data_IF_737819045168
#
_entry.id   IF_737819045168
#
_cell.length_a   1.000
_cell.length_b   1.000
_cell.length_c   1.000
_cell.angle_alpha   90.00
_cell.angle_beta   90.00
_cell.angle_gamma   90.00
#
_symmetry.space_group_name_H-M   'P 1'
#
loop_
_entity.id
_entity.type
_entity.pdbx_description
1 polymer ?
#
# COMPACT_ATOMS: atom_id res chain seq x y z
N UNK A 1 -17.59 4.36 -17.77
CA UNK A 1 -17.15 5.61 -17.09
C UNK A 1 -16.10 5.50 -16.11
N UNK A 2 -15.15 6.38 -16.60
CA UNK A 2 -14.01 6.30 -16.31
C UNK A 2 -13.79 7.09 -14.87
N UNK A 3 -14.03 6.78 -13.48
CA UNK A 3 -13.82 7.83 -12.26
C UNK A 3 -13.00 8.20 -11.87
N UNK A 4 -12.27 9.55 -12.62
CA UNK A 4 -11.17 9.65 -12.31
C UNK A 4 -11.01 10.93 -10.90
N UNK A 5 -10.60 10.12 -9.84
CA UNK A 5 -10.76 11.26 -8.63
C UNK A 5 -8.88 11.55 -8.43
N UNK A 6 -7.94 11.54 -8.93
CA UNK A 6 -6.69 11.87 -8.72
C UNK A 6 -6.11 12.75 -10.20
N UNK A 7 -6.80 13.25 -10.41
CA UNK A 7 -6.00 14.28 -11.59
C UNK A 7 -5.59 15.74 -10.72
N UNK A 8 -4.62 16.25 -11.16
CA UNK A 8 -3.63 17.24 -11.05
C UNK A 8 -4.15 18.07 -12.29
N UNK A 9 -5.66 18.75 -12.13
CA UNK A 9 -5.89 19.79 -13.00
C UNK A 9 -4.94 20.95 -13.06
N UNK A 10 -3.83 21.12 -14.03
CA UNK A 10 -2.93 22.21 -13.93
C UNK A 10 -3.77 22.90 -15.06
N UNK A 11 -3.75 24.20 -15.16
CA UNK A 11 -3.95 25.42 -16.35
C UNK A 11 -2.68 25.59 -17.03
N UNK A 12 -1.32 25.49 -16.75
CA UNK A 12 -0.50 26.03 -17.24
C UNK A 12 0.75 25.21 -17.35
N UNK A 13 0.68 24.02 -16.82
CA UNK A 13 1.95 23.30 -16.89
C UNK A 13 1.99 22.06 -18.41
N UNK A 14 3.08 21.87 -18.66
CA UNK A 14 3.53 21.36 -20.06
C UNK A 14 4.24 19.98 -18.99
N UNK A 15 2.84 18.81 -19.48
CA UNK A 15 2.58 17.74 -18.50
C UNK A 15 4.26 17.33 -18.40
N UNK A 16 4.67 16.50 -17.85
CA UNK A 16 5.72 15.35 -18.11
C UNK A 16 5.93 14.63 -19.06
N UNK A 17 5.05 14.11 -20.11
CA UNK A 17 5.08 13.46 -21.29
C UNK A 17 6.01 14.18 -22.00
N UNK A 18 7.19 13.27 -22.65
CA UNK A 18 8.45 14.06 -23.21
C UNK A 18 7.73 14.52 -24.60
N UNK A 19 6.45 14.04 -25.10
CA UNK A 19 6.03 14.22 -26.46
C UNK A 19 4.50 14.49 -26.53
N UNK A 20 3.48 15.02 -26.24
CA UNK A 20 2.81 14.69 -26.90
C UNK A 20 1.85 14.92 -28.36
N UNK A 21 1.17 13.73 -28.76
CA UNK A 21 0.55 13.73 -30.27
C UNK A 21 -0.98 13.62 -30.26
N UNK A 22 -1.69 14.07 -31.16
CA UNK A 22 -2.92 13.90 -31.48
C UNK A 22 -3.39 12.67 -31.48
N UNK A 23 -4.82 12.65 -30.31
CA UNK A 23 -5.52 11.32 -29.68
C UNK A 23 -5.85 10.66 -30.94
N UNK A 24 -5.99 11.25 -31.98
CA UNK A 24 -6.31 11.10 -33.17
C UNK A 24 -8.08 10.27 -33.86
N UNK A 25 -8.74 10.85 -32.89
CA UNK A 25 -10.05 11.06 -32.53
C UNK A 25 -10.82 12.00 -31.86
N UNK A 26 -12.07 11.98 -32.17
CA UNK A 26 -12.80 12.88 -30.85
C UNK A 26 -13.67 11.85 -29.79
N UNK A 27 -12.54 11.64 -28.94
CA UNK A 27 -12.87 11.00 -27.59
C UNK A 27 -13.71 12.21 -26.78
N UNK A 28 -14.36 11.13 -25.58
CA UNK A 28 -14.59 12.57 -25.02
C UNK A 28 -14.38 11.72 -23.15
N UNK A 29 -14.30 12.06 -22.08
CA UNK A 29 -13.86 11.60 -20.78
C UNK A 29 -14.89 12.59 -19.57
N UNK A 30 -15.52 11.85 -19.05
CA UNK A 30 -16.26 12.42 -17.87
C UNK A 30 -15.19 12.98 -16.49
N UNK A 31 -15.13 13.74 -15.56
CA UNK A 31 -14.29 14.56 -15.39
C UNK A 31 -14.88 15.09 -13.59
N UNK A 32 -15.26 13.35 -13.05
CA UNK A 32 -15.74 14.62 -11.43
C UNK A 32 -14.73 15.53 -10.51
N UNK A 33 -14.94 16.98 -10.51
CA UNK A 33 -14.54 17.63 -9.29
C UNK A 33 -15.10 18.62 -9.30
N UNK A 34 -14.46 19.12 -7.38
CA UNK A 34 -15.21 20.03 -6.23
C UNK A 34 -14.63 21.56 -7.07
N UNK A 35 -13.69 21.28 -8.19
CA UNK A 35 -12.84 22.49 -8.64
C UNK A 35 -14.06 23.30 -9.77
N UNK A 36 -14.36 24.08 -9.79
CA UNK A 36 -14.96 25.18 -10.75
C UNK A 36 -13.60 25.64 -12.05
N UNK A 37 -13.82 24.83 -13.05
CA UNK A 37 -12.99 24.71 -14.34
C UNK A 37 -14.26 25.05 -15.47
N UNK A 38 -13.38 26.55 -15.37
CA UNK A 38 -14.10 27.19 -17.64
C UNK A 38 -14.15 26.11 -18.57
N UNK A 39 -15.51 26.05 -19.03
CA UNK A 39 -15.89 25.71 -20.23
C UNK A 39 -14.92 26.23 -21.32
N UNK A 40 -14.23 25.83 -21.95
CA UNK A 40 -14.06 25.69 -23.62
C UNK A 40 -12.53 26.27 -22.79
N UNK A 41 -11.94 25.76 -22.03
CA UNK A 41 -10.71 26.62 -21.68
C UNK A 41 -9.93 24.94 -21.40
N UNK A 42 -8.87 24.87 -21.62
CA UNK A 42 -7.65 23.91 -22.12
C UNK A 42 -7.55 23.84 -20.67
N UNK A 43 -7.65 22.05 -20.17
CA UNK A 43 -6.21 21.32 -19.04
C UNK A 43 -5.86 20.55 -18.94
N UNK A 44 -4.55 20.25 -18.34
CA UNK A 44 -3.96 18.79 -18.60
C UNK A 44 -3.98 17.56 -17.54
N UNK A 45 -4.20 16.78 -17.65
CA UNK A 45 -4.88 15.54 -16.74
C UNK A 45 -4.50 14.10 -17.25
N UNK A 46 -4.15 13.08 -16.34
CA UNK A 46 -3.72 11.77 -16.21
C UNK A 46 -5.56 11.33 -16.50
N UNK A 47 -5.24 10.07 -17.65
CA UNK A 47 -5.94 9.02 -17.46
C UNK A 47 -5.78 7.95 -17.22
N UNK A 48 -5.85 7.43 -16.38
CA UNK A 48 -5.75 5.73 -16.16
C UNK A 48 -6.14 4.75 -17.38
N UNK A 49 -5.28 4.32 -18.21
CA UNK A 49 -5.55 3.52 -19.04
C UNK A 49 -6.04 1.70 -18.92
N UNK A 50 -6.67 1.16 -20.06
CA UNK A 50 -6.79 -0.20 -19.11
C UNK A 50 -5.52 -1.18 -19.09
N UNK A 51 -4.10 -0.66 -19.47
CA UNK A 51 -2.81 -1.50 -19.11
C UNK A 51 -2.50 -0.92 -17.04
N UNK A 52 -3.21 0.37 -16.61
CA UNK A 52 -2.93 0.69 -15.35
C UNK A 52 -1.84 1.91 -15.47
N UNK A 53 -1.24 1.82 -16.94
CA UNK A 53 -0.40 3.23 -16.44
C UNK A 53 -1.38 4.31 -16.73
N UNK A 54 -0.98 5.41 -16.08
CA UNK A 54 -1.09 6.39 -16.14
C UNK A 54 -0.83 7.86 -17.37
N UNK A 55 -1.47 7.81 -18.35
CA UNK A 55 -1.41 8.53 -20.02
C UNK A 55 -1.59 9.91 -19.43
N UNK A 56 -0.79 11.21 -19.46
CA UNK A 56 -0.82 12.85 -19.79
C UNK A 56 -1.53 12.61 -20.48
N UNK A 57 -2.68 13.71 -20.60
CA UNK A 57 -3.66 13.74 -21.79
C UNK A 57 -4.04 15.57 -21.46
N UNK A 58 -4.36 16.41 -22.83
CA UNK A 58 -4.78 17.50 -22.85
C UNK A 58 -5.90 17.31 -23.48
N UNK A 59 -6.71 18.13 -22.81
CA UNK A 59 -8.42 17.96 -23.04
C UNK A 59 -8.79 19.56 -22.87
N UNK A 60 -9.90 19.80 -23.55
CA UNK A 60 -10.96 21.16 -23.23
C UNK A 60 -12.43 20.79 -22.18
N UNK A 61 -12.16 20.99 -21.88
CA UNK A 61 -13.63 21.25 -20.80
C UNK A 61 -14.81 22.39 -21.41
N UNK A 62 -15.75 20.62 -21.70
CA UNK A 62 -17.31 21.49 -23.19
C UNK A 62 -18.33 21.62 -22.55
N UNK A 63 -19.00 20.71 -21.61
CA UNK A 63 -20.02 20.60 -20.87
C UNK A 63 -19.82 20.46 -18.95
N UNK A 64 -20.79 20.82 -18.31
CA UNK A 64 -20.76 21.06 -16.92
C UNK A 64 -21.93 20.46 -16.21
N UNK A 65 -22.44 19.40 -16.24
CA UNK A 65 -23.03 18.81 -15.14
C UNK A 65 -23.07 18.97 -13.75
N UNK A 66 -24.18 18.76 -13.17
CA UNK A 66 -24.56 18.49 -11.39
C UNK A 66 -24.52 20.23 -10.36
N UNK A 67 -24.29 19.84 -9.39
CA UNK A 67 -24.87 20.91 -8.52
C UNK A 67 -23.24 21.62 -7.89
N UNK A 68 -23.25 22.51 -7.03
CA UNK A 68 -21.79 23.02 -6.66
C UNK A 68 -21.24 21.98 -5.79
N UNK A 69 -20.34 21.81 -5.58
CA UNK A 69 -19.10 21.29 -4.84
C UNK A 69 -19.18 19.20 -5.63
N UNK A 70 -19.96 19.23 -6.21
CA UNK A 70 -20.12 17.87 -7.40
C UNK A 70 -20.39 18.04 -8.76
N UNK A 71 -19.26 18.53 -9.24
CA UNK A 71 -20.16 18.84 -10.70
C UNK A 71 -18.96 18.10 -11.73
N UNK A 72 -19.76 17.48 -13.05
CA UNK A 72 -19.51 16.68 -13.70
C UNK A 72 -18.89 17.09 -15.13
N UNK A 73 -17.75 17.41 -15.19
CA UNK A 73 -16.85 18.04 -16.95
C UNK A 73 -16.89 17.12 -18.14
N UNK A 74 -17.40 17.11 -19.03
CA UNK A 74 -16.88 16.76 -19.88
C UNK A 74 -15.82 17.16 -20.94
N UNK A 75 -14.82 16.17 -21.14
CA UNK A 75 -13.51 16.62 -21.36
C UNK A 75 -13.72 16.38 -23.07
N UNK A 76 -13.53 17.15 -23.74
CA UNK A 76 -13.19 16.57 -25.53
C UNK A 76 -11.31 16.45 -25.50
N UNK A 77 -10.28 14.99 -25.57
CA UNK A 77 -9.27 15.17 -25.38
C UNK A 77 -8.82 15.31 -26.86
N UNK A 78 -7.85 16.64 -26.34
CA UNK A 78 -7.23 17.34 -28.00
C UNK A 78 -6.03 15.83 -27.82
N UNK A 79 -4.80 16.29 -27.44
CA UNK A 79 -3.66 15.23 -27.56
C UNK A 79 -3.15 14.29 -26.11
N UNK A 80 -2.76 13.16 -26.18
CA UNK A 80 -2.08 12.91 -25.89
C UNK A 80 -1.01 12.76 -25.81
N UNK A 81 -0.30 11.90 -24.37
CA UNK A 81 1.44 11.47 -24.48
C UNK A 81 1.37 10.38 -25.66
N UNK A 82 2.43 10.55 -26.92
CA UNK A 82 2.55 10.54 -28.05
C UNK A 82 2.82 8.45 -27.81
N UNK A 83 3.66 8.36 -26.99
CA UNK A 83 3.21 6.69 -26.32
C UNK A 83 2.43 6.09 -26.11
N UNK A 84 1.51 6.26 -25.86
CA UNK A 84 0.26 5.79 -25.67
C UNK A 84 -1.05 6.35 -26.64
N UNK A 85 -0.63 6.90 -27.96
CA UNK A 85 -1.95 7.20 -28.48
C UNK A 85 -2.90 6.18 -28.84
N UNK A 86 -1.88 5.01 -29.58
CA UNK A 86 -2.73 3.48 -29.45
C UNK A 86 -3.44 3.13 -28.55
N UNK A 87 -3.07 3.19 -27.34
CA UNK A 87 -3.68 2.52 -26.08
C UNK A 87 -4.36 3.45 -25.54
N UNK A 88 -4.80 5.00 -25.78
CA UNK A 88 -5.70 6.10 -25.67
C UNK A 88 -7.07 5.54 -26.12
N UNK A 89 -7.20 5.42 -27.84
CA UNK A 89 -7.96 4.63 -28.69
C UNK A 89 -8.54 3.55 -28.24
N UNK A 90 -8.05 2.46 -27.73
CA UNK A 90 -8.36 1.30 -27.06
C UNK A 90 -9.29 1.70 -25.76
N UNK A 91 -8.66 2.01 -25.31
CA UNK A 91 -9.24 2.21 -23.51
C UNK A 91 -10.51 2.98 -23.76
N UNK A 92 -10.26 3.77 -24.54
CA UNK A 92 -11.68 4.64 -24.55
C UNK A 92 -12.69 4.60 -25.67
N UNK A 93 -12.45 3.02 -26.30
CA UNK A 93 -13.76 2.42 -27.13
C UNK A 93 -14.32 1.02 -26.79
N UNK A 94 -12.92 0.69 -25.66
CA UNK A 94 -13.21 -0.76 -25.08
C UNK A 94 -13.54 0.08 -23.45
N UNK A 95 -15.14 -0.42 -23.36
CA UNK A 95 -15.59 -0.40 -22.09
C UNK A 95 -14.45 -1.83 -21.38
N UNK A 96 -13.42 -0.93 -21.09
CA UNK A 96 -12.22 -1.89 -19.95
C UNK A 96 -13.08 -2.67 -18.87
N UNK A 97 -13.27 -3.96 -18.69
CA UNK A 97 -13.30 -4.52 -17.56
C UNK A 97 -12.73 -3.99 -16.50
N UNK A 98 -13.17 -2.92 -15.68
CA UNK A 98 -12.59 -2.53 -14.27
C UNK A 98 -12.20 -4.30 -13.63
N UNK A 99 -11.01 -4.47 -13.16
CA UNK A 99 -10.54 -5.63 -12.33
C UNK A 99 -12.31 -5.82 -11.41
N UNK A 100 -12.49 -6.86 -12.23
CA UNK A 100 -13.95 -6.63 -11.62
C UNK A 100 -14.03 -7.32 -10.47
N UNK A 101 -14.51 -6.88 -9.29
CA UNK A 101 -14.87 -6.59 -7.45
C UNK A 101 -15.55 -8.21 -7.98
N UNK A 102 -14.90 -8.67 -7.77
CA UNK A 102 -14.95 -10.58 -7.88
C UNK A 102 -15.80 -10.53 -6.20
N UNK A 103 -16.28 -10.15 -5.85
CA UNK A 103 -16.99 -10.47 -4.32
C UNK A 103 -16.89 -9.29 -3.52
N UNK A 104 -17.19 -9.41 -2.34
CA UNK A 104 -16.83 -8.67 -1.21
C UNK A 104 -15.50 -8.23 -0.92
N UNK A 105 -14.87 -9.62 -1.39
CA UNK A 105 -13.56 -9.36 -0.75
C UNK A 105 -12.46 -8.75 -1.52
N UNK A 106 -10.77 -8.78 -1.02
CA UNK A 106 -9.31 -7.73 -1.49
C UNK A 106 -9.47 -9.01 -2.64
N UNK A 107 -8.99 -7.98 -3.59
CA UNK A 107 -8.79 -8.36 -4.66
C UNK A 107 -6.37 -8.85 -4.41
N UNK A 108 -6.58 -10.04 -4.98
CA UNK A 108 -5.62 -10.45 -5.00
C UNK A 108 -4.46 -10.91 -5.82
N UNK A 109 -3.26 -10.49 -5.49
CA UNK A 109 -2.33 -10.41 -6.67
C UNK A 109 -1.77 -11.44 -7.03
N UNK A 110 -2.45 -12.65 -7.99
CA UNK A 110 -2.36 -13.51 -8.50
C UNK A 110 -3.01 -13.59 -9.75
N UNK A 111 -1.76 -13.66 -10.96
CA UNK A 111 -2.08 -14.03 -12.42
C UNK A 111 -2.32 -12.40 -12.86
N UNK A 112 -1.81 -11.39 -11.96
CA UNK A 112 -1.87 -9.89 -12.59
C UNK A 112 -0.89 -9.72 -14.03
N UNK A 113 -1.84 -9.72 -15.17
CA UNK A 113 -0.80 -9.85 -16.34
C UNK A 113 -0.10 -8.39 -16.30
N UNK A 114 1.12 -9.05 -17.39
CA UNK A 114 1.79 -7.49 -17.06
C UNK A 114 2.00 -7.38 -18.45
N UNK A 115 2.82 -6.04 -19.02
CA UNK A 115 3.00 -5.72 -20.55
C UNK A 115 3.38 -6.49 -21.57
N UNK A 116 4.31 -7.20 -20.81
CA UNK A 116 5.63 -7.89 -21.36
C UNK A 116 4.50 -9.86 -21.38
N UNK A 117 3.31 -9.57 -20.87
CA UNK A 117 2.32 -10.65 -20.86
C UNK A 117 2.96 -12.23 -19.92
N UNK A 118 4.04 -11.57 -19.15
CA UNK A 118 4.27 -12.29 -18.10
C UNK A 118 3.22 -12.10 -16.89
N UNK A 119 2.65 -12.54 -16.19
CA UNK A 119 1.50 -13.16 -14.71
C UNK A 119 2.82 -12.59 -13.22
N UNK A 120 2.36 -11.16 -12.55
CA UNK A 120 3.03 -11.02 -11.55
C UNK A 120 2.19 -12.15 -10.18
N UNK A 121 3.00 -12.60 -9.21
CA UNK A 121 2.49 -13.17 -8.09
C UNK A 121 3.35 -12.75 -6.93
N UNK A 122 2.20 -12.03 -5.65
CA UNK A 122 2.74 -11.06 -4.56
C UNK A 122 3.03 -12.42 -3.91
N UNK A 123 3.95 -12.32 -3.32
CA UNK A 123 4.16 -13.04 -1.95
C UNK A 123 3.74 -12.39 -0.83
N UNK A 124 3.01 -12.70 -0.08
CA UNK A 124 2.85 -12.36 1.76
C UNK A 124 3.78 -12.31 2.45
N UNK A 125 4.36 -11.56 3.08
CA UNK A 125 5.65 -11.49 3.68
C UNK A 125 5.70 -10.74 5.17
N UNK A 126 4.96 -11.13 6.20
CA UNK A 126 5.11 -9.64 6.87
C UNK A 126 6.59 -9.19 7.43
N UNK A 127 6.82 -8.24 7.70
CA UNK A 127 8.03 -7.93 8.01
C UNK A 127 9.13 -8.32 6.47
N UNK A 128 8.80 -8.44 5.65
CA UNK A 128 9.57 -9.27 4.74
C UNK A 128 10.68 -10.25 5.13
N UNK A 129 9.98 -11.10 6.43
CA UNK A 129 10.80 -12.39 6.29
C UNK A 129 10.45 -13.41 5.52
N UNK A 130 11.14 -14.35 5.04
CA UNK A 130 11.39 -15.86 4.25
C UNK A 130 12.07 -16.41 5.39
N UNK A 131 12.46 -17.95 5.60
CA UNK A 131 12.59 -18.67 6.08
C UNK A 131 13.86 -19.03 4.69
N UNK A 132 15.04 -20.23 4.77
CA UNK A 132 15.41 -20.42 3.84
C UNK A 132 14.67 -21.68 3.18
N UNK A 133 14.29 -22.07 3.85
CA UNK A 133 13.11 -23.17 2.71
C UNK A 133 12.06 -22.05 1.54
N UNK A 134 11.34 -21.21 2.06
CA UNK A 134 11.16 -20.32 1.03
C UNK A 134 11.72 -19.57 0.03
N UNK A 135 13.17 -18.87 0.55
CA UNK A 135 14.06 -18.51 -0.49
C UNK A 135 14.59 -19.87 -1.53
N UNK A 136 14.42 -20.85 -0.65
CA UNK A 136 15.08 -22.10 -1.58
C UNK A 136 14.06 -22.54 -3.00
N UNK A 137 12.81 -22.40 -2.65
CA UNK A 137 11.67 -22.77 -3.40
C UNK A 137 11.83 -21.63 -4.59
N UNK A 138 11.56 -20.10 -4.23
CA UNK A 138 11.60 -18.85 -5.12
C UNK A 138 12.98 -18.98 -5.90
N UNK A 139 14.09 -19.24 -5.37
CA UNK A 139 15.44 -19.77 -6.17
C UNK A 139 15.08 -20.45 -7.46
N UNK A 140 14.75 -21.65 -6.80
CA UNK A 140 14.33 -22.79 -8.01
C UNK A 140 13.29 -22.57 -8.85
N UNK A 141 12.67 -21.64 -8.48
CA UNK A 141 11.63 -21.17 -9.40
C UNK A 141 12.39 -19.81 -11.04
N UNK A 142 13.21 -19.48 -10.19
CA UNK A 142 13.90 -18.52 -10.90
C UNK A 142 15.01 -19.63 -11.76
N UNK A 143 15.78 -20.58 -11.37
CA UNK A 143 16.79 -21.22 -12.17
C UNK A 143 16.22 -21.73 -13.25
N UNK A 144 15.01 -22.53 -13.00
CA UNK A 144 14.27 -23.60 -13.81
C UNK A 144 13.49 -22.69 -15.11
N UNK A 145 13.81 -21.00 -14.74
CA UNK A 145 13.29 -20.34 -16.35
C UNK A 145 12.13 -20.07 -16.21
N UNK A 146 10.87 -20.46 -15.01
CA UNK A 146 9.96 -20.24 -15.18
C UNK A 146 9.63 -18.76 -14.75
N UNK A 147 10.33 -17.93 -14.75
CA UNK A 147 10.20 -16.33 -14.09
C UNK A 147 11.35 -16.11 -13.45
N UNK A 148 11.01 -14.58 -13.20
CA UNK A 148 11.86 -13.93 -12.56
C UNK A 148 11.71 -13.14 -11.18
N UNK A 149 12.30 -12.90 -10.44
CA UNK A 149 11.81 -12.73 -9.00
C UNK A 149 12.51 -10.91 -8.76
N UNK A 150 11.42 -9.88 -7.97
CA UNK A 150 11.79 -8.48 -8.40
C UNK A 150 11.28 -8.50 -6.30
N UNK A 151 11.79 -7.54 -5.88
CA UNK A 151 12.08 -7.03 -4.66
C UNK A 151 10.81 -5.63 -4.59
N UNK A 152 10.00 -5.50 -3.62
CA UNK A 152 9.20 -4.55 -3.22
C UNK A 152 9.39 -3.88 -2.35
N UNK A 153 9.23 -2.35 -2.13
CA UNK A 153 9.84 -1.53 -0.96
C UNK A 153 8.86 -1.91 0.02
N UNK A 154 7.64 -2.82 -0.39
CA UNK A 154 6.93 -2.99 1.11
C UNK A 154 6.95 -4.78 1.55
N UNK A 155 8.34 -4.79 1.08
CA UNK A 155 9.26 -5.67 1.75
C UNK A 155 8.49 -7.31 0.82
N UNK A 156 8.05 -7.28 0.01
CA UNK A 156 7.70 -8.52 -0.56
C UNK A 156 8.57 -8.70 -1.78
N UNK A 157 8.52 -10.09 -1.98
CA UNK A 157 9.03 -10.67 -3.17
C UNK A 157 7.79 -10.72 -4.13
N UNK A 158 8.06 -10.60 -5.62
CA UNK A 158 6.72 -10.54 -6.56
C UNK A 158 8.02 -11.78 -7.09
N UNK A 159 7.32 -12.50 -7.85
CA UNK A 159 7.62 -13.46 -8.95
C UNK A 159 6.54 -13.08 -10.29
N UNK A 160 7.31 -12.68 -11.32
CA UNK A 160 7.01 -12.55 -12.66
C UNK A 160 7.22 -13.96 -13.71
N UNK A 161 6.09 -14.57 -13.93
CA UNK A 161 6.14 -15.56 -14.29
C UNK A 161 5.70 -16.03 -15.82
N UNK A 162 6.12 -16.94 -16.78
CA UNK A 162 4.99 -17.00 -17.63
C UNK A 162 3.77 -17.55 -17.88
N UNK A 163 3.26 -17.12 -18.56
CA UNK A 163 1.79 -17.52 -18.84
C UNK A 163 1.56 -19.28 -18.50
N UNK A 164 2.53 -19.96 -19.01
CA UNK A 164 2.43 -21.97 -18.77
C UNK A 164 2.97 -22.23 -17.76
N UNK A 165 3.36 -21.21 -17.16
CA UNK A 165 3.99 -21.79 -15.82
C UNK A 165 3.43 -20.86 -14.37
N UNK A 166 2.04 -20.52 -14.31
CA UNK A 166 1.44 -20.04 -13.60
C UNK A 166 0.81 -20.40 -12.59
N UNK A 167 0.32 -21.90 -13.19
CA UNK A 167 -0.35 -23.02 -12.03
C UNK A 167 0.47 -23.58 -11.69
N UNK A 168 1.55 -23.55 -12.27
CA UNK A 168 2.98 -24.14 -11.27
C UNK A 168 3.54 -24.02 -10.45
N UNK A 169 3.72 -22.45 -10.91
CA UNK A 169 4.89 -21.72 -9.59
C UNK A 169 4.06 -21.22 -8.79
N UNK A 170 2.57 -20.97 -8.96
CA UNK A 170 1.96 -20.79 -8.06
C UNK A 170 1.02 -22.39 -6.70
N UNK A 171 1.38 -23.43 -7.55
CA UNK A 171 1.30 -24.64 -6.35
C UNK A 171 2.78 -24.58 -5.62
N UNK A 172 3.71 -24.56 -5.75
CA UNK A 172 5.42 -24.63 -5.53
C UNK A 172 5.31 -23.52 -4.19
N UNK A 173 4.47 -22.63 -4.47
CA UNK A 173 4.75 -21.26 -3.35
C UNK A 173 3.87 -21.53 -2.61
N UNK A 174 2.54 -22.28 -3.06
CA UNK A 174 1.54 -22.47 -1.51
C UNK A 174 2.12 -23.84 -0.84
N UNK A 175 2.89 -25.06 -1.58
CA UNK A 175 3.21 -26.04 -1.13
C UNK A 175 4.64 -25.70 0.04
N UNK A 176 5.44 -24.37 0.00
CA UNK A 176 6.35 -23.79 0.39
C UNK A 176 5.66 -23.35 1.42
N UNK A 177 4.11 -22.97 2.02
CA UNK A 177 3.47 -22.45 2.92
C UNK A 177 3.67 -20.87 2.62
N UNK A 178 4.22 -20.03 1.63
CA UNK A 178 4.16 -19.24 1.40
C UNK A 178 2.62 -18.52 0.67
N UNK A 179 2.21 -17.62 1.51
CA UNK A 179 0.65 -17.39 1.12
C UNK A 179 0.61 -16.16 0.59
N UNK A 180 -0.56 -15.88 -0.82
CA UNK A 180 -0.46 -15.30 -1.89
C UNK A 180 -0.50 -13.43 -1.19
N UNK A 181 -0.22 -12.71 -1.67
CA UNK A 181 -0.41 -11.04 -0.36
C UNK A 181 -1.55 -11.00 -1.90
N UNK A 182 -2.24 -9.60 -0.73
CA UNK A 182 -3.58 -8.70 -1.42
C UNK A 182 -2.69 -7.69 -2.61
N UNK A 183 -3.60 -7.20 -3.66
CA UNK A 183 -3.31 -6.12 -4.49
C UNK A 183 -3.98 -4.65 -4.28
N UNK A 184 -5.22 -5.05 -3.47
CA UNK A 184 -5.93 -3.96 -3.47
C UNK A 184 -7.35 -3.97 -3.03
N UNK A 185 -7.74 -3.28 -2.13
CA UNK A 185 -8.87 -3.37 -1.69
C UNK A 185 -9.29 -4.41 -0.24
N UNK A 186 -7.76 -3.86 0.43
CA UNK A 186 -7.54 -4.68 1.65
C UNK A 186 -6.57 -4.30 2.25
N UNK A 187 -6.07 -5.14 3.24
CA UNK A 187 -4.62 -4.49 3.75
C UNK A 187 -3.41 -5.15 3.55
N UNK A 188 -2.68 -4.76 2.77
CA UNK A 188 -1.48 -4.76 2.29
C UNK A 188 -0.45 -5.17 3.68
N UNK A 189 0.55 -6.31 2.82
CA UNK A 189 1.67 -6.28 3.88
C UNK A 189 2.02 -5.66 4.90
N UNK A 190 2.23 -6.01 5.89
CA UNK A 190 2.70 -5.39 7.07
C UNK A 190 4.31 -5.46 6.75
N UNK A 191 4.66 -4.10 6.66
CA UNK A 191 6.38 -4.10 6.49
C UNK A 191 6.37 -3.68 8.21
N UNK A 192 7.86 -3.91 8.41
CA UNK A 192 8.68 -3.48 9.92
C UNK A 192 10.19 -3.36 9.73
N UNK A 193 10.49 -2.75 10.36
CA UNK A 193 12.30 -2.67 10.45
C UNK A 193 12.39 -4.38 10.93
N UNK A 194 14.10 -4.02 11.21
CA UNK A 194 14.65 -5.16 12.03
C UNK A 194 14.04 -5.33 13.27
N UNK A 195 13.41 -4.44 13.87
CA UNK A 195 13.40 -4.65 15.16
C UNK A 195 14.15 -4.71 16.61
N UNK A 196 13.55 -5.96 17.73
CA UNK A 196 14.42 -6.26 18.28
C UNK A 196 15.62 -6.76 17.77
N UNK A 197 16.38 -6.97 16.88
CA UNK A 197 17.76 -7.89 15.94
C UNK A 197 18.53 -6.32 16.31
N UNK A 198 17.69 -4.86 15.91
CA UNK A 198 18.13 -4.14 16.04
C UNK A 198 19.31 -3.32 16.90
N UNK A 199 20.02 -2.59 17.18
CA UNK A 199 20.92 -2.44 18.63
C UNK A 199 20.30 -0.73 18.71
N UNK A 200 19.36 -0.43 17.95
CA UNK A 200 18.49 0.80 18.53
C UNK A 200 17.47 0.83 18.45
N UNK A 201 16.43 -0.56 18.76
CA UNK A 201 15.49 -0.84 19.38
C UNK A 201 14.82 -0.54 20.50
N UNK A 202 13.46 -0.12 21.29
CA UNK A 202 13.13 0.39 22.19
C UNK A 202 12.50 -0.66 22.95
N UNK A 203 12.84 -2.05 23.22
CA UNK A 203 12.53 -2.77 24.13
C UNK A 203 11.40 -3.35 23.42
N UNK A 204 11.28 -3.22 22.19
CA UNK A 204 9.91 -3.16 21.58
C UNK A 204 10.47 -4.36 20.02
N UNK A 205 9.04 -5.12 19.36
CA UNK A 205 9.57 -6.47 18.24
C UNK A 205 8.73 -5.80 17.21
N UNK A 206 9.43 -5.08 16.02
CA UNK A 206 8.50 -5.00 15.09
C UNK A 206 7.80 -6.13 14.83
N UNK A 207 8.96 -6.99 14.21
CA UNK A 207 8.67 -8.18 13.85
C UNK A 207 7.81 -9.12 13.85
N UNK A 208 7.90 -9.05 15.43
CA UNK A 208 6.74 -10.03 15.73
C UNK A 208 5.53 -9.56 15.51
N UNK A 209 5.18 -8.01 16.15
CA UNK A 209 4.05 -7.21 15.81
C UNK A 209 3.38 -7.01 14.44
N UNK A 210 4.56 -6.79 13.36
CA UNK A 210 3.76 -7.15 12.12
C UNK A 210 3.41 -8.64 11.66
N UNK A 211 3.74 -9.79 12.04
CA UNK A 211 3.35 -10.94 12.06
C UNK A 211 2.10 -11.05 12.34
N UNK A 212 2.05 -11.10 13.95
CA UNK A 212 0.61 -10.43 14.66
C UNK A 212 -0.55 -9.95 14.10
N UNK A 213 -0.35 -8.50 13.77
CA UNK A 213 -1.01 -7.82 12.90
C UNK A 213 -1.34 -8.33 11.48
N UNK A 214 -1.02 -9.12 11.05
CA UNK A 214 -1.09 -9.65 9.66
C UNK A 214 -1.78 -10.98 10.04
N UNK A 215 -1.42 -11.93 11.00
CA UNK A 215 -2.14 -12.93 11.42
C UNK A 215 -3.48 -12.13 11.11
N UNK A 216 -3.98 -11.34 12.17
CA UNK A 216 -5.36 -10.94 12.40
C UNK A 216 -5.94 -10.15 11.09
N UNK A 217 -5.67 -9.77 10.27
CA UNK A 217 -5.75 -8.37 9.35
C UNK A 217 -5.69 -9.33 7.50
N UNK A 218 -4.77 -10.64 7.58
CA UNK A 218 -4.92 -11.51 6.24
C UNK A 218 -6.30 -11.80 5.78
N UNK A 219 -6.31 -10.68 4.46
CA UNK A 219 -7.67 -11.25 3.66
C UNK A 219 -8.66 -10.17 4.31
N UNK A 220 -8.62 -9.45 5.10
CA UNK A 220 -9.60 -8.24 5.23
C UNK A 220 -9.32 -7.42 4.10
N UNK A 221 -10.91 -7.51 4.02
CA UNK A 221 -11.26 -6.14 2.65
C UNK A 221 -11.76 -5.09 3.26
N UNK A 222 -11.28 -4.19 2.41
CA UNK A 222 -11.82 -2.40 2.70
C UNK A 222 -12.19 -1.95 1.22
N UNK A 223 -12.61 -1.12 1.80
CA UNK A 223 -12.79 -0.33 0.81
C UNK A 223 -12.19 0.30 -0.43
N UNK A 224 -10.34 0.21 0.25
CA UNK A 224 -9.29 1.01 -1.26
C UNK A 224 -8.30 0.25 -0.05
N UNK A 225 -6.99 0.07 -0.30
CA UNK A 225 -5.88 -0.40 -0.21
C UNK A 225 -5.43 0.63 1.43
N UNK A 226 -5.09 -0.41 2.94
CA UNK A 226 -4.75 -0.14 3.63
C UNK A 226 -2.92 -0.56 3.94
N UNK A 227 -2.38 0.26 4.22
CA UNK A 227 -0.50 0.11 3.92
C UNK A 227 -0.13 0.11 5.38
N UNK A 228 -0.08 -0.62 5.92
CA UNK A 228 0.80 -1.22 7.50
C UNK A 228 2.04 -0.74 7.51
N UNK A 229 2.67 0.11 8.66
CA UNK A 229 4.32 0.07 9.09
C UNK A 229 4.53 -0.04 9.91
N UNK A 230 5.59 -0.83 10.71
CA UNK A 230 5.91 -0.84 12.27
C UNK A 230 7.88 -0.54 11.92
N UNK A 231 7.99 0.56 13.00
CA UNK A 231 9.54 1.30 13.26
C UNK A 231 9.44 0.56 14.78
N UNK A 232 10.52 -0.15 15.01
CA UNK A 232 10.76 0.00 16.14
C UNK A 232 11.56 1.26 17.12
N UNK A 233 11.72 2.16 16.17
CA UNK A 233 12.31 3.57 17.18
C UNK A 233 11.96 4.79 16.25
N UNK A 234 12.90 5.76 16.50
CA UNK A 234 12.57 7.26 15.58
C UNK A 234 13.58 7.22 14.65
N UNK A 235 14.17 6.31 14.73
CA UNK A 235 14.72 6.30 12.74
C UNK A 235 13.89 6.06 11.77
N UNK A 236 12.52 5.50 12.39
CA UNK A 236 11.65 5.31 10.83
C UNK A 236 12.02 4.43 10.26
N UNK A 237 12.61 3.28 10.09
CA UNK A 237 13.12 2.66 8.63
C UNK A 237 12.32 2.01 7.88
N UNK A 238 11.29 1.61 8.61
CA UNK A 238 9.96 1.26 8.02
C UNK A 238 9.06 2.50 7.13
N UNK A 239 9.28 4.20 7.18
CA UNK A 239 8.94 4.90 6.73
C UNK A 239 7.18 4.80 7.42
N UNK A 240 6.81 4.40 9.14
CA UNK A 240 6.12 4.54 9.52
C UNK A 240 4.90 5.58 8.72
N UNK A 241 5.20 6.85 9.47
CA UNK A 241 4.57 8.21 8.84
C UNK A 241 4.53 7.96 7.48
N UNK A 242 4.45 7.28 6.29
CA UNK A 242 4.72 7.24 5.08
C UNK A 242 3.30 6.40 4.88
N UNK A 243 2.58 5.19 5.76
CA UNK A 243 1.73 4.61 5.77
C UNK A 243 0.09 5.40 6.05
N UNK A 244 -0.52 4.24 5.59
CA UNK A 244 -2.13 4.22 6.16
C UNK A 244 -2.25 4.59 7.84
N UNK A 245 -1.39 3.49 8.00
CA UNK A 245 -1.25 3.07 9.99
C UNK A 245 0.38 2.98 10.26
N UNK A 246 0.78 3.97 10.68
CA UNK A 246 2.28 4.02 11.26
C UNK A 246 2.29 3.11 12.63
N UNK A 247 3.29 2.69 13.03
CA UNK A 247 3.64 2.60 14.31
C UNK A 247 5.26 2.78 14.91
N UNK A 248 5.07 3.20 15.87
CA UNK A 248 6.88 4.10 16.19
C UNK A 248 7.09 3.15 17.48
N UNK A 249 8.05 2.82 17.46
CA UNK A 249 8.91 2.24 18.91
C UNK A 249 9.31 3.32 19.58
N UNK A 250 8.46 3.36 20.97
CA UNK A 250 9.42 4.32 22.41
C UNK A 250 9.42 3.02 23.36
N UNK A 251 10.14 3.13 24.07
CA UNK A 251 10.11 2.28 25.33
C UNK A 251 9.03 1.38 26.25
N UNK A 252 9.09 0.13 25.26
CA UNK A 252 7.87 -0.83 25.31
C UNK A 252 6.64 -0.36 25.14
N UNK A 253 6.51 0.87 23.97
CA UNK A 253 5.26 1.41 23.56
C UNK A 253 5.43 1.55 22.13
N UNK A 254 4.19 1.98 21.48
CA UNK A 254 3.83 2.33 20.10
C UNK A 254 3.38 4.11 20.26
N UNK A 255 3.82 4.82 19.76
CA UNK A 255 2.98 6.03 18.92
C UNK A 255 2.52 5.62 17.68
N UNK A 256 1.40 6.05 17.48
CA UNK A 256 0.54 5.53 16.34
C UNK A 256 0.82 7.02 15.95
N UNK A 257 0.51 6.49 14.27
CA UNK A 257 0.39 7.75 13.24
C UNK A 257 -0.76 7.25 12.21
N UNK A 258 -1.26 8.11 11.60
CA UNK A 258 -2.58 7.61 11.08
C UNK A 258 -2.64 8.35 9.73
N UNK A 259 -3.19 7.87 8.30
CA UNK A 259 -3.57 8.75 6.95
C UNK A 259 -2.43 9.44 6.58
N UNK A 260 -0.92 8.76 6.41
CA UNK A 260 0.05 8.49 5.96
C UNK A 260 0.27 8.25 4.73
N UNK A 261 1.09 8.64 3.65
CA UNK A 261 1.01 8.18 2.31
C UNK A 261 2.27 8.78 1.45
N UNK A 262 3.14 7.32 1.37
CA UNK A 262 4.11 7.84 0.24
C UNK A 262 3.45 6.70 -1.02
N UNK A 263 3.12 8.31 -2.30
CA UNK A 263 3.03 8.03 -2.98
C UNK A 263 3.30 9.70 -4.13
N UNK A 264 2.81 9.64 -5.48
CA UNK A 264 4.04 10.77 -6.26
C UNK A 264 3.00 12.28 -5.30
N UNK A 265 1.88 12.14 -4.76
CA UNK A 265 1.54 13.26 -3.95
C UNK A 265 1.86 12.62 -2.75
N UNK A 266 2.19 12.72 -1.87
CA UNK A 266 3.07 12.34 -0.44
C UNK A 266 2.08 13.09 0.30
N UNK A 267 1.55 12.20 1.74
CA UNK A 267 1.04 12.81 2.89
C UNK A 267 2.27 12.47 4.20
N UNK A 268 2.14 13.51 4.78
CA UNK A 268 2.43 13.15 6.30
C UNK A 268 1.52 12.40 7.24
N UNK A 269 1.63 11.11 7.91
CA UNK A 269 0.93 10.84 8.92
C UNK A 269 0.71 11.66 10.24
N UNK A 270 -0.81 11.80 10.23
CA UNK A 270 -0.83 12.58 12.03
C UNK A 270 -0.54 11.58 12.85
N UNK A 271 -0.45 12.26 13.85
CA UNK A 271 0.00 11.05 15.42
C UNK A 271 -1.03 11.43 16.09
N UNK A 272 -1.46 9.95 16.50
CA UNK A 272 -2.41 9.86 17.35
C UNK A 272 -2.29 9.80 18.58
N UNK A 273 -2.52 10.89 19.79
CA UNK A 273 -2.48 11.45 20.49
C UNK A 273 -2.12 10.29 22.30
N UNK A 274 -2.18 9.00 21.77
CA UNK A 274 -2.08 8.07 22.86
C UNK A 274 -1.42 7.15 22.44
N UNK A 275 0.15 7.23 23.01
CA UNK A 275 1.11 5.57 23.29
C UNK A 275 0.05 4.73 23.52
N UNK A 276 0.77 3.75 22.67
CA UNK A 276 -0.12 1.95 22.71
C UNK A 276 0.52 1.08 23.56
N UNK A 277 0.32 0.28 24.37
CA UNK A 277 1.10 -1.15 24.97
C UNK A 277 1.23 -1.92 23.57
N UNK A 278 2.34 -3.00 23.78
CA UNK A 278 2.46 -3.64 22.46
C UNK A 278 1.47 -4.38 22.30
N UNK A 279 1.17 -4.66 23.53
CA UNK A 279 -0.09 -6.00 23.53
C UNK A 279 -1.28 -5.53 23.16
N UNK A 280 -1.52 -4.60 22.80
CA UNK A 280 -2.97 -3.65 22.63
C UNK A 280 -3.11 -3.54 20.79
N UNK A 281 -1.57 -3.04 20.35
CA UNK A 281 -1.59 -2.99 19.19
C UNK A 281 -2.80 -3.41 18.08
N UNK A 282 -2.57 -4.66 18.06
CA UNK A 282 -3.46 -5.80 17.25
C UNK A 282 -4.84 -5.15 17.83
N UNK A 283 -5.48 -5.24 18.44
CA UNK A 283 -6.91 -4.99 19.19
C UNK A 283 -6.88 -3.67 18.83
N UNK A 284 -5.90 -2.62 18.30
CA UNK A 284 -6.49 -1.38 18.63
C UNK A 284 -6.33 -0.85 16.54
N UNK A 285 -5.64 -1.54 15.92
CA UNK A 285 -5.40 -2.02 14.42
C UNK A 285 -6.66 -2.19 14.13
N UNK A 286 -6.89 -3.66 14.03
CA UNK A 286 -8.46 -3.93 14.06
C UNK A 286 -9.25 -3.19 14.20
N UNK A 287 -9.58 -2.65 15.00
CA UNK A 287 -10.74 -1.59 15.39
C UNK A 287 -10.91 -0.21 14.42
N UNK A 288 -9.29 0.22 14.29
CA UNK A 288 -9.18 1.03 13.49
C UNK A 288 -9.30 1.01 11.62
N UNK A 289 -9.00 -0.40 11.16
CA UNK A 289 -9.33 -0.84 10.06
C UNK A 289 -11.11 -0.79 10.00
N UNK A 290 -11.64 -1.62 10.80
CA UNK A 290 -13.23 -1.59 10.97
C UNK A 290 -13.46 -0.46 10.80
N UNK A 291 -13.34 0.84 11.59
CA UNK A 291 -13.83 1.83 11.31
C UNK A 291 -13.60 2.70 9.96
N UNK A 292 -12.28 2.05 9.69
CA UNK A 292 -11.98 2.91 7.98
C UNK A 292 -12.98 2.37 7.25
N UNK A 293 -12.99 0.87 6.98
CA UNK A 293 -13.97 -0.13 6.25
C UNK A 293 -15.65 0.57 6.21
N UNK A 294 -16.04 1.07 7.69
CA UNK A 294 -17.44 1.45 7.76
C UNK A 294 -17.72 3.04 7.23
N UNK A 295 -16.28 3.55 7.19
CA UNK A 295 -16.36 4.97 6.68
C UNK A 295 -16.13 5.60 5.44
N UNK A 296 -15.14 4.86 5.03
CA UNK A 296 -14.49 5.32 3.57
C UNK A 296 -15.81 4.87 2.59
N UNK A 297 -15.64 5.78 1.35
CA UNK A 297 -16.32 5.55 0.13
C UNK A 297 -15.73 4.38 -0.58
N UNK A 298 -16.44 3.96 -1.48
CA UNK A 298 -15.92 3.27 -2.39
C UNK A 298 -14.31 3.90 -3.11
N UNK A 299 -12.95 3.20 -3.13
CA UNK A 299 -11.74 3.40 -3.54
C UNK A 299 -11.50 4.41 -2.99
N UNK A 300 -11.97 5.10 -1.74
CA UNK A 300 -11.47 5.97 -1.05
C UNK A 300 -10.29 5.64 -0.31
N UNK A 301 -8.98 6.22 -0.05
CA UNK A 301 -8.24 6.15 1.01
C UNK A 301 -8.18 6.64 2.21
N UNK A 302 -7.52 6.31 3.18
CA UNK A 302 -7.49 6.97 4.61
C UNK A 302 -7.28 8.05 4.45
N UNK A 303 -6.54 8.80 3.95
CA UNK A 303 -5.95 10.43 3.95
C UNK A 303 -7.36 10.84 3.64
N UNK A 304 -8.25 10.81 2.59
CA UNK A 304 -8.85 11.42 1.57
C UNK A 304 -10.31 10.81 2.82
N UNK A 305 -10.88 9.86 3.16
CA UNK A 305 -11.80 9.43 4.47
C UNK A 305 -11.54 10.30 5.63
N UNK A 306 -10.64 10.66 5.91
CA UNK A 306 -9.98 11.41 6.94
C UNK A 306 -10.21 13.18 6.67
N UNK A 307 -9.82 13.50 5.58
CA UNK A 307 -10.45 14.76 4.58
C UNK A 307 -11.76 15.11 4.37
N UNK A 308 -12.59 14.06 4.36
CA UNK A 308 -13.92 14.36 3.91
C UNK A 308 -14.61 14.39 5.37
N UNK A 309 -14.75 13.21 6.31
CA UNK A 309 -15.80 12.72 7.21
C UNK A 309 -15.78 14.47 8.12
N UNK A 310 -14.68 15.74 7.71
CA UNK A 310 -14.55 16.71 8.56
C UNK A 310 -13.38 16.52 9.59
N UNK A 311 -12.47 16.71 9.44
CA UNK A 311 -11.31 17.34 9.89
C UNK A 311 -11.07 18.90 9.26
N UNK A 312 -11.85 19.78 10.10
CA UNK A 312 -11.72 21.27 9.66
C UNK A 312 -10.16 21.62 10.06
N UNK A 313 -9.33 20.80 10.63
CA UNK A 313 -7.82 20.67 10.95
C UNK A 313 -6.32 19.92 9.97
N UNK A 314 -7.16 20.62 9.00
CA UNK A 314 -5.31 20.52 8.23
C UNK A 314 -4.53 21.93 7.56
N UNK A 315 -5.45 22.92 8.43
CA UNK A 315 -4.74 24.34 8.93
C UNK A 315 -5.08 24.90 10.22
N UNK A 316 -6.73 24.50 10.69
CA UNK A 316 -6.99 25.56 11.41
C UNK A 316 -6.99 24.77 13.33
N UNK A 317 -7.78 23.93 13.88
CA UNK A 317 -7.81 23.37 15.40
C UNK A 317 -7.76 21.99 15.85
N UNK A 318 -6.69 21.44 16.41
CA UNK A 318 -6.31 20.18 16.67
C UNK A 318 -7.17 19.00 17.82
N UNK A 319 -7.96 20.09 18.42
CA UNK A 319 -8.42 19.87 19.83
C UNK A 319 -9.54 18.84 20.11
N UNK A 320 -10.51 19.05 19.28
CA UNK A 320 -11.79 18.10 19.20
C UNK A 320 -10.95 16.61 18.66
N UNK A 321 -11.07 16.65 17.48
CA UNK A 321 -10.51 15.68 17.17
C UNK A 321 -9.70 14.56 17.50
N UNK A 322 -8.22 14.95 18.47
CA UNK A 322 -7.60 14.39 19.52
C UNK A 322 -8.70 13.63 20.45
N UNK A 323 -10.14 14.08 20.76
CA UNK A 323 -10.99 14.00 21.95
C UNK A 323 -11.75 12.91 21.32
N UNK A 324 -12.16 12.60 19.99
CA UNK A 324 -13.01 11.73 19.73
C UNK A 324 -12.27 10.67 19.39
N UNK A 325 -11.17 10.79 18.84
CA UNK A 325 -10.58 9.57 18.72
C UNK A 325 -9.89 8.91 20.04
N UNK A 326 -9.34 9.82 21.35
CA UNK A 326 -9.23 9.73 22.85
C UNK A 326 -10.35 9.01 23.03
N UNK A 327 -11.87 9.67 22.92
CA UNK A 327 -13.19 8.96 23.64
C UNK A 327 -13.03 6.88 23.16
N UNK A 328 -13.13 7.41 21.44
CA UNK A 328 -12.65 5.67 21.21
C UNK A 328 -12.03 4.98 21.85
N UNK A 329 -10.91 5.59 22.41
CA UNK A 329 -9.18 4.91 22.92
C UNK A 329 -9.91 4.95 24.57
N UNK A 330 -10.49 5.71 24.98
CA UNK A 330 -11.02 5.58 26.36
C UNK A 330 -12.48 4.79 26.88
N UNK A 331 -12.97 4.69 25.82
CA UNK A 331 -13.77 3.24 25.80
C UNK A 331 -13.37 2.13 26.02
N UNK A 332 -11.86 1.57 24.96
CA UNK A 332 -11.03 0.52 25.34
C UNK A 332 -10.90 0.98 27.53
N UNK A 333 -11.06 -0.31 27.75
CA UNK A 333 -11.21 -0.39 29.40
C UNK A 333 -9.71 -0.91 29.40
N UNK A 334 -8.47 0.31 29.77
CA UNK A 334 -7.13 0.02 29.28
C UNK A 334 -6.79 -0.15 31.16
N UNK A 335 -6.97 -0.72 32.12
CA UNK A 335 -6.34 -0.80 33.34
C UNK A 335 -4.92 0.09 33.04
N UNK A 336 -4.41 0.69 33.85
CA UNK A 336 -2.95 0.80 34.10
C UNK A 336 -2.26 -0.06 34.65
N UNK A 337 -1.28 -0.81 34.40
CA UNK A 337 -0.34 -1.57 35.04
C UNK A 337 0.72 -1.76 34.41
N UNK A 338 1.83 -1.50 35.14
CA UNK A 338 3.36 -2.20 35.14
C UNK A 338 4.25 -3.16 34.25
N UNK A 339 5.22 -2.77 33.94
CA UNK A 339 6.10 -3.36 33.25
C UNK A 339 6.64 -4.88 33.83
N UNK A 340 6.84 -5.83 33.28
CA UNK A 340 7.27 -6.75 33.50
C UNK A 340 7.59 -7.92 32.28
N UNK A 341 8.06 -8.10 31.32
CA UNK A 341 8.63 -9.48 31.03
C UNK A 341 9.77 -9.06 29.82
N UNK A 342 11.15 -9.23 29.89
CA UNK A 342 11.93 -8.66 29.16
C UNK A 342 12.25 -9.54 28.10
N UNK A 343 11.98 -10.24 26.97
CA UNK A 343 12.46 -10.67 26.14
C UNK A 343 11.50 -10.79 25.36
N UNK A 344 11.92 -10.61 23.98
CA UNK A 344 10.54 -10.35 22.59
C UNK A 344 10.82 -11.90 21.87
N UNK A 345 9.78 -12.51 21.55
CA UNK A 345 9.78 -13.38 20.71
C UNK A 345 10.16 -13.65 19.07
N UNK A 346 10.54 -12.45 18.50
CA UNK A 346 11.77 -12.42 17.69
C UNK A 346 13.27 -12.29 18.18
N UNK A 347 13.32 -11.97 19.64
CA UNK A 347 15.04 -12.40 20.14
C UNK A 347 14.71 -14.14 20.46
N UNK A 348 13.86 -14.29 20.79
CA UNK A 348 14.03 -15.90 20.85
C UNK A 348 14.17 -16.87 19.28
N UNK A 349 13.53 -16.68 18.63
CA UNK A 349 13.50 -16.62 16.70
C UNK A 349 14.71 -16.90 16.66
N UNK A 350 15.51 -15.55 16.97
CA UNK A 350 16.88 -14.79 15.74
C UNK A 350 17.92 -15.88 17.23
N UNK A 351 17.63 -16.17 18.64
CA UNK A 351 18.46 -17.13 19.67
C UNK A 351 18.36 -18.51 18.75
N UNK A 352 17.39 -18.92 18.42
CA UNK A 352 16.67 -20.33 17.78
C UNK A 352 17.69 -20.61 16.36
N UNK A 353 17.49 -19.91 15.36
CA UNK A 353 18.59 -19.23 14.44
C UNK A 353 20.03 -19.43 14.60
N UNK A 354 20.32 -19.03 15.55
CA UNK A 354 21.53 -18.84 16.25
C UNK A 354 21.83 -20.06 16.80
N UNK A 355 21.47 -20.40 17.82
CA UNK A 355 21.55 -21.91 18.18
C UNK A 355 21.68 -23.20 16.85
N UNK A 356 20.90 -22.97 16.12
CA UNK A 356 20.79 -24.04 15.03
C UNK A 356 22.33 -23.95 14.25
N UNK A 357 22.64 -22.55 13.83
CA UNK A 357 24.14 -22.45 13.82
C UNK A 357 25.27 -23.35 14.53
N UNK A 358 25.65 -24.61 14.58
CA UNK A 358 26.49 -25.25 15.36
C UNK A 358 27.62 -24.97 14.96
N UNK A 359 28.52 -23.63 15.69
CA UNK A 359 28.99 -23.35 16.05
C UNK A 359 30.64 -23.63 15.69
N UNK A 360 31.27 -25.15 14.93
CA UNK A 360 32.07 -26.13 14.13
C UNK A 360 32.23 -25.49 12.53
N UNK A 361 31.29 -24.99 11.62
CA UNK A 361 32.15 -24.63 10.69
C UNK A 361 32.27 -23.59 10.32
N UNK A 362 32.12 -22.21 11.17
CA UNK A 362 32.09 -20.92 11.00
C UNK A 362 33.88 -20.65 11.37
N UNK A 363 34.35 -21.22 12.01
CA UNK A 363 35.94 -21.33 12.38
C UNK A 363 37.00 -21.47 11.58
N UNK A 364 36.45 -22.80 10.86
CA UNK A 364 37.31 -23.30 9.90
C UNK A 364 37.33 -22.67 8.83
N UNK A 365 36.54 -21.64 8.38
CA UNK A 365 36.75 -21.19 6.82
C UNK A 365 37.35 -19.37 7.12
N UNK A 366 37.50 -18.87 8.45
CA UNK A 366 37.73 -17.45 8.65
C UNK A 366 39.07 -17.65 8.98
N UNK A 367 40.01 -19.06 8.80
CA UNK A 367 41.37 -19.09 8.84
C UNK A 367 42.25 -19.16 7.66
N UNK A 368 41.62 -19.70 6.64
CA UNK A 368 42.17 -19.77 5.76
C UNK A 368 41.87 -17.99 4.62
N UNK A 369 41.36 -17.02 5.09
CA UNK A 369 41.82 -15.80 4.90
C UNK A 369 42.14 -14.82 5.96
N UNK A 370 43.82 -14.79 6.40
CA UNK A 370 44.56 -14.07 6.55
C UNK A 370 45.64 -14.53 5.98
#
# INVERSE_FOLDING_TARGET
>A
MIRLKDIMLESEMIGLAEKFAPAGGQYFVEVETSDELVLNNTYYFGLELSTGDICEVRGTAVEVSGAEGNRVYKFKIIECDEKYVSLVASSLSEKSPAAEKTGDGPTWAYGLKQMNSSYAIIVNSPAGFYTAEHLKVIAGIAEKGYGITKLTHAQRIVVLVKPEQLATVENQLAVAGLRKGVLHHGVRNVRACAGALCKWSKNNDAIGLSVDIDKELYGFSTKFDVKIAVSDCLRNCSESYCADIGFIGLDGEYRVVIGGRGSSIPFRALELAPKIPKNKVVAFVRKFVDWYAARANERERLCKTLQRIGTEIYNVKPESVRSEIKAAFERLDVPAMQSGDTVSESARMFEQYLRGLAVDSIRSEFAVVI
#
